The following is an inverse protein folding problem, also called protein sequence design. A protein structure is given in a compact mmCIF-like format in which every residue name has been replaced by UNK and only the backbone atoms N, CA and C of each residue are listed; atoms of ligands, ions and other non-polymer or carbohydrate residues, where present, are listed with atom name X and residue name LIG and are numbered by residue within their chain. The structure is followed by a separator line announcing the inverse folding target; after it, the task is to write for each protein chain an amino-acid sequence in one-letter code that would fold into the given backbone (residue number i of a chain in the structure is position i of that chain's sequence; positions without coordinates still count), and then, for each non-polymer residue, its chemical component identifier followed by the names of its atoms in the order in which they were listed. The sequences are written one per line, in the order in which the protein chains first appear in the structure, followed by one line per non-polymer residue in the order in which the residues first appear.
data_IF_748451048776
#
_entry.id   IF_748451048776
#
_cell.length_a   1.000
_cell.length_b   1.000
_cell.length_c   1.000
_cell.angle_alpha   90.00
_cell.angle_beta   90.00
_cell.angle_gamma   90.00
#
_symmetry.space_group_name_H-M   'P 1'
#
loop_
_entity.id
_entity.type
_entity.pdbx_description
1 polymer ?
2 non-polymer ?
3 water ?
#
# COMPACT_ATOMS: atom_id res chain seq x y z
N UNK A 1 4.85 -8.53 -12.04
CA UNK A 1 5.66 -7.89 -11.03
C UNK A 1 4.76 -7.05 -10.12
N UNK A 2 3.78 -6.43 -10.73
CA UNK A 2 2.82 -5.63 -9.98
C UNK A 2 1.49 -5.63 -10.73
N UNK A 3 0.42 -5.29 -10.02
CA UNK A 3 -0.91 -5.22 -10.59
C UNK A 3 -1.58 -3.91 -10.20
N UNK A 4 -2.32 -3.31 -11.12
CA UNK A 4 -3.14 -2.16 -10.79
C UNK A 4 -4.37 -2.62 -10.01
N UNK A 5 -4.65 -1.95 -8.89
CA UNK A 5 -5.79 -2.28 -8.06
C UNK A 5 -7.01 -1.43 -8.46
N UNK A 6 -6.78 -0.14 -8.60
CA UNK A 6 -7.77 0.77 -9.15
C UNK A 6 -7.07 1.96 -9.81
N UNK A 7 -7.81 3.04 -10.03
CA UNK A 7 -7.25 4.20 -10.72
C UNK A 7 -6.09 4.84 -9.95
N UNK A 8 -6.02 4.60 -8.65
CA UNK A 8 -4.99 5.21 -7.81
C UNK A 8 -3.87 4.24 -7.41
N UNK A 9 -4.27 3.09 -6.87
CA UNK A 9 -3.32 2.20 -6.23
C UNK A 9 -2.80 1.07 -7.11
N UNK A 10 -1.50 0.84 -7.03
CA UNK A 10 -0.90 -0.36 -7.57
C UNK A 10 -0.22 -1.13 -6.45
N UNK A 11 -0.25 -2.47 -6.56
CA UNK A 11 0.35 -3.35 -5.57
C UNK A 11 1.34 -4.27 -6.29
N UNK A 12 2.59 -4.30 -5.84
CA UNK A 12 3.60 -5.13 -6.47
C UNK A 12 4.83 -5.42 -5.63
N UNK A 13 5.76 -6.19 -6.20
CA UNK A 13 7.02 -6.48 -5.54
C UNK A 13 7.86 -5.20 -5.48
N UNK A 14 8.92 -5.23 -4.67
CA UNK A 14 9.80 -4.07 -4.54
C UNK A 14 10.18 -3.54 -5.92
N UNK A 15 10.11 -2.21 -6.08
CA UNK A 15 10.38 -1.55 -7.37
C UNK A 15 11.87 -1.45 -7.62
N UNK A 16 12.32 -1.97 -8.75
CA UNK A 16 13.72 -1.87 -9.15
C UNK A 16 14.02 -0.46 -9.65
N UNK A 17 15.25 -0.01 -9.43
CA UNK A 17 15.70 1.27 -9.97
C UNK A 17 15.27 1.45 -11.43
N UNK A 18 15.45 0.40 -12.22
CA UNK A 18 15.22 0.45 -13.66
C UNK A 18 13.75 0.62 -14.06
N UNK A 19 12.84 0.32 -13.14
CA UNK A 19 11.41 0.38 -13.42
C UNK A 19 10.86 1.78 -13.27
N UNK A 20 11.61 2.63 -12.59
CA UNK A 20 11.19 3.99 -12.29
C UNK A 20 10.52 4.70 -13.47
N UNK A 21 11.19 4.67 -14.62
CA UNK A 21 10.69 5.37 -15.80
C UNK A 21 9.30 4.90 -16.21
N UNK A 22 9.13 3.59 -16.33
CA UNK A 22 7.85 3.00 -16.71
C UNK A 22 6.75 3.31 -15.69
N UNK A 23 7.08 3.20 -14.41
CA UNK A 23 6.10 3.44 -13.35
C UNK A 23 5.56 4.86 -13.37
N UNK A 24 6.45 5.82 -13.57
CA UNK A 24 6.08 7.23 -13.52
C UNK A 24 5.34 7.69 -14.78
N UNK A 25 5.88 7.34 -15.94
CA UNK A 25 5.30 7.76 -17.22
C UNK A 25 4.06 6.96 -17.58
N UNK A 26 4.13 5.64 -17.45
CA UNK A 26 3.04 4.77 -17.89
C UNK A 26 1.93 4.58 -16.85
N UNK A 27 2.31 4.47 -15.59
CA UNK A 27 1.34 4.20 -14.52
C UNK A 27 1.00 5.45 -13.71
N UNK A 28 1.59 6.58 -14.10
CA UNK A 28 1.38 7.87 -13.43
C UNK A 28 1.69 7.85 -11.94
N UNK A 29 2.62 6.98 -11.54
CA UNK A 29 3.01 6.88 -10.14
C UNK A 29 3.72 8.16 -9.68
N UNK A 30 3.13 8.83 -8.70
CA UNK A 30 3.74 10.03 -8.11
C UNK A 30 3.98 9.84 -6.62
N UNK A 31 3.56 8.70 -6.10
CA UNK A 31 3.75 8.39 -4.70
C UNK A 31 4.11 6.93 -4.54
N UNK A 32 4.89 6.63 -3.50
CA UNK A 32 5.25 5.24 -3.23
C UNK A 32 5.19 5.01 -1.73
N UNK A 33 4.52 3.92 -1.35
CA UNK A 33 4.49 3.51 0.04
C UNK A 33 5.44 2.33 0.18
N UNK A 34 6.49 2.55 0.96
CA UNK A 34 7.52 1.52 1.14
C UNK A 34 7.43 0.94 2.54
N UNK A 35 7.20 -0.35 2.62
CA UNK A 35 7.07 -1.01 3.91
C UNK A 35 8.29 -1.85 4.22
N UNK A 36 8.74 -1.77 5.46
CA UNK A 36 9.87 -2.56 5.95
C UNK A 36 11.10 -2.52 5.05
N UNK A 37 11.43 -1.33 4.56
CA UNK A 37 12.65 -1.16 3.77
C UNK A 37 13.83 -1.84 4.45
N UNK A 38 14.39 -2.85 3.80
CA UNK A 38 15.49 -3.63 4.36
C UNK A 38 16.84 -3.24 3.78
N UNK A 39 17.84 -3.16 4.65
CA UNK A 39 19.17 -2.70 4.25
C UNK A 39 19.84 -3.68 3.28
N UNK A 40 19.38 -4.92 3.30
CA UNK A 40 20.00 -5.97 2.51
C UNK A 40 19.55 -5.92 1.05
N UNK A 41 18.49 -5.17 0.78
CA UNK A 41 17.90 -5.16 -0.56
C UNK A 41 17.78 -3.76 -1.15
N UNK A 42 18.20 -2.75 -0.40
CA UNK A 42 18.00 -1.37 -0.83
C UNK A 42 18.89 -0.93 -1.99
N UNK A 43 19.87 -1.75 -2.35
CA UNK A 43 20.72 -1.44 -3.49
C UNK A 43 19.95 -1.68 -4.79
N UNK A 44 18.87 -2.45 -4.68
CA UNK A 44 18.02 -2.77 -5.83
C UNK A 44 17.03 -1.64 -6.12
N UNK A 45 16.70 -0.87 -5.09
CA UNK A 45 15.63 0.11 -5.18
C UNK A 45 16.14 1.55 -5.13
N UNK A 46 15.30 2.47 -5.57
CA UNK A 46 15.59 3.88 -5.42
C UNK A 46 15.73 4.26 -3.95
N UNK A 47 16.58 5.24 -3.68
CA UNK A 47 16.58 5.90 -2.39
C UNK A 47 15.41 6.86 -2.42
N UNK A 48 15.17 7.55 -1.31
CA UNK A 48 14.09 8.52 -1.27
C UNK A 48 14.36 9.68 -2.22
N UNK A 49 15.65 10.02 -2.36
CA UNK A 49 16.05 11.11 -3.24
C UNK A 49 15.92 10.74 -4.72
N UNK A 50 16.26 9.49 -5.06
CA UNK A 50 16.09 9.01 -6.42
C UNK A 50 14.60 8.99 -6.80
N UNK A 51 13.74 8.88 -5.81
CA UNK A 51 12.30 9.01 -6.06
C UNK A 51 11.93 10.47 -6.32
N UNK A 52 12.43 11.37 -5.48
CA UNK A 52 12.19 12.80 -5.67
C UNK A 52 12.55 13.24 -7.08
N UNK A 53 13.74 12.83 -7.52
CA UNK A 53 14.22 13.14 -8.86
C UNK A 53 13.19 12.80 -9.94
N UNK A 54 12.55 11.65 -9.78
CA UNK A 54 11.53 11.21 -10.72
C UNK A 54 10.18 11.83 -10.42
N UNK A 55 10.14 12.68 -9.40
CA UNK A 55 8.92 13.39 -9.06
C UNK A 55 7.93 12.57 -8.24
N UNK A 56 8.40 11.53 -7.57
CA UNK A 56 7.52 10.76 -6.70
C UNK A 56 7.91 10.85 -5.23
N UNK A 57 6.90 11.08 -4.38
CA UNK A 57 7.08 11.15 -2.95
C UNK A 57 7.03 9.76 -2.33
N UNK A 58 8.00 9.45 -1.48
CA UNK A 58 8.05 8.16 -0.81
C UNK A 58 7.58 8.28 0.64
N UNK A 59 6.64 7.42 1.02
CA UNK A 59 6.26 7.28 2.42
C UNK A 59 6.77 5.93 2.94
N UNK A 60 7.59 5.97 3.98
CA UNK A 60 8.13 4.74 4.55
C UNK A 60 7.38 4.36 5.80
N UNK A 61 6.90 3.13 5.83
CA UNK A 61 6.17 2.63 6.99
C UNK A 61 6.80 1.34 7.48
N UNK A 62 6.74 1.13 8.79
CA UNK A 62 7.23 -0.11 9.38
C UNK A 62 6.05 -0.90 9.95
N UNK A 63 6.13 -2.22 9.83
CA UNK A 63 5.16 -3.10 10.49
C UNK A 63 5.55 -3.18 11.95
N UNK A 64 4.57 -3.44 12.81
CA UNK A 64 4.86 -3.78 14.19
C UNK A 64 5.53 -5.14 14.16
N UNK A 65 6.78 -5.20 14.59
CA UNK A 65 7.57 -6.43 14.53
C UNK A 65 6.72 -7.69 14.78
N UNK A 66 6.90 -8.68 13.92
CA UNK A 66 6.22 -9.98 14.03
C UNK A 66 4.73 -9.94 13.70
N UNK A 67 4.19 -8.75 13.46
CA UNK A 67 2.76 -8.60 13.21
C UNK A 67 2.42 -8.67 11.72
N UNK A 68 3.29 -8.12 10.88
CA UNK A 68 3.05 -8.08 9.46
C UNK A 68 2.20 -6.88 9.08
N UNK A 69 1.82 -6.07 10.08
CA UNK A 69 0.99 -4.89 9.84
C UNK A 69 1.50 -3.72 10.66
N UNK A 70 1.45 -2.50 10.10
CA UNK A 70 1.78 -1.31 10.87
C UNK A 70 0.80 -1.13 12.03
N UNK A 71 1.01 -0.09 12.82
CA UNK A 71 0.01 0.28 13.81
C UNK A 71 -1.22 0.80 13.07
N UNK A 72 -2.34 0.90 13.78
CA UNK A 72 -3.52 1.52 13.23
C UNK A 72 -3.17 2.90 12.70
N UNK A 73 -2.39 3.65 13.48
CA UNK A 73 -2.03 5.02 13.14
C UNK A 73 -1.28 5.10 11.81
N UNK A 74 -0.41 4.12 11.57
CA UNK A 74 0.38 4.09 10.35
C UNK A 74 -0.41 3.55 9.16
N UNK A 75 -1.41 2.72 9.47
CA UNK A 75 -2.37 2.28 8.47
C UNK A 75 -3.15 3.48 7.96
N UNK A 76 -3.59 4.34 8.88
CA UNK A 76 -4.28 5.57 8.52
C UNK A 76 -3.35 6.51 7.76
N UNK A 77 -2.09 6.56 8.17
CA UNK A 77 -1.10 7.36 7.45
C UNK A 77 -0.98 6.90 6.01
N UNK A 78 -0.89 5.59 5.82
CA UNK A 78 -0.77 5.01 4.50
C UNK A 78 -1.98 5.30 3.64
N UNK A 79 -3.16 5.15 4.23
CA UNK A 79 -4.40 5.35 3.51
C UNK A 79 -4.59 6.83 3.13
N UNK A 80 -4.35 7.73 4.09
CA UNK A 80 -4.45 9.16 3.81
C UNK A 80 -3.46 9.59 2.75
N UNK A 81 -2.30 8.94 2.71
CA UNK A 81 -1.29 9.18 1.69
C UNK A 81 -1.84 8.80 0.32
N UNK A 82 -2.45 7.62 0.24
CA UNK A 82 -3.06 7.18 -1.01
C UNK A 82 -4.18 8.12 -1.45
N UNK A 83 -4.97 8.60 -0.48
CA UNK A 83 -6.10 9.47 -0.78
C UNK A 83 -5.62 10.84 -1.23
N UNK A 84 -4.50 11.28 -0.67
CA UNK A 84 -3.83 12.50 -1.11
C UNK A 84 -3.61 12.44 -2.62
N UNK A 85 -3.07 11.34 -3.10
CA UNK A 85 -2.80 11.21 -4.53
C UNK A 85 -4.04 10.90 -5.38
N UNK A 86 -5.03 10.23 -4.78
CA UNK A 86 -6.31 10.03 -5.45
C UNK A 86 -6.95 11.38 -5.81
N UNK A 87 -6.86 12.34 -4.90
CA UNK A 87 -7.41 13.68 -5.12
C UNK A 87 -6.67 14.41 -6.22
N UNK A 88 -5.43 14.02 -6.46
CA UNK A 88 -4.59 14.65 -7.47
C UNK A 88 -4.73 13.93 -8.81
N UNK A 89 -5.45 12.81 -8.80
CA UNK A 89 -5.60 12.00 -10.01
C UNK A 89 -4.34 11.27 -10.39
N UNK A 90 -3.46 11.07 -9.41
CA UNK A 90 -2.18 10.42 -9.65
C UNK A 90 -2.16 9.08 -8.93
N UNK A 91 -1.10 8.32 -9.12
CA UNK A 91 -1.08 6.95 -8.63
C UNK A 91 -0.04 6.71 -7.55
N UNK A 92 -0.25 5.67 -6.76
CA UNK A 92 0.66 5.29 -5.70
C UNK A 92 1.00 3.82 -5.81
N UNK A 93 2.29 3.52 -5.78
CA UNK A 93 2.78 2.15 -5.80
C UNK A 93 3.04 1.70 -4.38
N UNK A 94 2.42 0.59 -4.01
CA UNK A 94 2.49 0.07 -2.65
C UNK A 94 3.27 -1.24 -2.64
N UNK A 95 4.31 -1.31 -1.84
CA UNK A 95 5.14 -2.51 -1.82
C UNK A 95 5.79 -2.80 -0.49
N UNK A 96 6.15 -4.07 -0.32
CA UNK A 96 7.13 -4.47 0.66
C UNK A 96 8.19 -5.24 -0.14
N UNK A 97 8.16 -6.56 -0.04
CA UNK A 97 9.08 -7.39 -0.80
C UNK A 97 8.42 -8.06 -1.99
N UNK A 98 7.51 -9.00 -1.70
CA UNK A 98 6.92 -9.83 -2.74
C UNK A 98 5.58 -9.31 -3.25
N UNK A 99 5.02 -8.32 -2.55
CA UNK A 99 3.73 -7.75 -2.91
C UNK A 99 2.56 -8.70 -2.65
N UNK A 100 2.65 -9.49 -1.58
CA UNK A 100 1.68 -10.54 -1.33
C UNK A 100 0.99 -10.48 0.03
N UNK A 101 1.61 -9.83 1.01
CA UNK A 101 1.17 -9.96 2.39
C UNK A 101 1.10 -8.64 3.17
N UNK A 102 2.26 -8.13 3.56
CA UNK A 102 2.33 -6.86 4.28
C UNK A 102 1.80 -5.73 3.40
N UNK A 103 2.22 -5.75 2.14
CA UNK A 103 1.80 -4.73 1.20
C UNK A 103 0.33 -4.93 0.81
N UNK A 104 -0.07 -6.19 0.70
CA UNK A 104 -1.47 -6.53 0.44
C UNK A 104 -2.37 -6.03 1.57
N UNK A 105 -1.90 -6.12 2.80
CA UNK A 105 -2.66 -5.66 3.96
C UNK A 105 -2.88 -4.15 3.92
N UNK A 106 -1.85 -3.42 3.53
CA UNK A 106 -1.93 -1.96 3.39
C UNK A 106 -2.99 -1.59 2.35
N UNK A 107 -2.95 -2.26 1.21
CA UNK A 107 -3.93 -2.02 0.15
C UNK A 107 -5.34 -2.40 0.64
N UNK A 108 -5.43 -3.47 1.42
CA UNK A 108 -6.70 -3.87 2.01
C UNK A 108 -7.31 -2.75 2.85
N UNK A 109 -6.47 -2.08 3.65
CA UNK A 109 -6.97 -1.02 4.50
C UNK A 109 -7.50 0.14 3.65
N UNK A 110 -6.75 0.49 2.61
CA UNK A 110 -7.19 1.49 1.63
C UNK A 110 -8.58 1.17 1.09
N UNK A 111 -8.76 -0.05 0.58
CA UNK A 111 -10.04 -0.45 0.02
C UNK A 111 -11.17 -0.45 1.05
N UNK A 112 -10.86 -0.89 2.26
CA UNK A 112 -11.84 -0.87 3.33
C UNK A 112 -12.39 0.54 3.53
N UNK A 113 -11.48 1.50 3.62
CA UNK A 113 -11.88 2.88 3.87
C UNK A 113 -12.60 3.47 2.67
N UNK A 114 -12.03 3.28 1.48
CA UNK A 114 -12.61 3.83 0.26
C UNK A 114 -14.01 3.30 -0.03
N UNK A 115 -14.23 2.01 0.22
CA UNK A 115 -15.50 1.39 -0.15
C UNK A 115 -16.43 1.08 1.01
N UNK A 116 -15.97 1.36 2.23
CA UNK A 116 -16.66 0.86 3.40
C UNK A 116 -16.93 -0.63 3.24
N UNK A 117 -15.90 -1.39 2.87
CA UNK A 117 -15.99 -2.84 2.70
C UNK A 117 -15.49 -3.58 3.94
N UNK A 118 -15.92 -4.83 4.07
CA UNK A 118 -15.39 -5.70 5.11
C UNK A 118 -13.95 -6.07 4.78
N UNK A 119 -13.16 -6.44 5.78
CA UNK A 119 -11.80 -6.89 5.48
C UNK A 119 -11.81 -7.98 4.40
N UNK A 120 -12.70 -8.96 4.53
CA UNK A 120 -12.72 -10.08 3.58
C UNK A 120 -13.13 -9.68 2.16
N UNK A 121 -14.03 -8.71 2.03
CA UNK A 121 -14.39 -8.19 0.72
C UNK A 121 -13.18 -7.57 0.03
N UNK A 122 -12.45 -6.74 0.76
CA UNK A 122 -11.26 -6.08 0.25
C UNK A 122 -10.20 -7.10 -0.16
N UNK A 123 -9.95 -8.06 0.73
CA UNK A 123 -8.92 -9.07 0.48
C UNK A 123 -9.26 -9.90 -0.75
N UNK A 124 -10.50 -10.36 -0.82
CA UNK A 124 -10.96 -11.15 -1.96
C UNK A 124 -10.86 -10.36 -3.27
N UNK A 125 -11.08 -9.05 -3.20
CA UNK A 125 -10.95 -8.19 -4.38
C UNK A 125 -9.50 -8.14 -4.85
N UNK A 126 -8.59 -8.02 -3.89
CA UNK A 126 -7.17 -7.98 -4.21
C UNK A 126 -6.73 -9.34 -4.79
N UNK A 127 -7.23 -10.42 -4.19
CA UNK A 127 -6.84 -11.76 -4.62
C UNK A 127 -7.41 -12.12 -6.00
N UNK A 128 -8.48 -11.44 -6.40
CA UNK A 128 -9.07 -11.67 -7.71
C UNK A 128 -8.16 -11.10 -8.80
N UNK A 129 -7.32 -10.15 -8.42
CA UNK A 129 -6.43 -9.49 -9.37
C UNK A 129 -5.01 -10.02 -9.29
N UNK A 130 -4.50 -10.20 -8.08
CA UNK A 130 -3.11 -10.61 -7.88
C UNK A 130 -3.02 -11.93 -7.12
N UNK A 131 -2.18 -12.84 -7.63
CA UNK A 131 -2.08 -14.19 -7.09
C UNK A 131 -1.26 -14.27 -5.81
N UNK A 132 -1.46 -15.35 -5.06
CA UNK A 132 -0.69 -15.63 -3.86
C UNK A 132 -0.79 -14.54 -2.78
N UNK A 133 -1.92 -13.84 -2.75
CA UNK A 133 -2.19 -12.95 -1.64
C UNK A 133 -2.31 -13.80 -0.39
N UNK A 134 -1.56 -13.46 0.64
CA UNK A 134 -1.60 -14.20 1.89
C UNK A 134 -1.67 -13.24 3.06
N UNK A 135 -2.87 -13.03 3.57
CA UNK A 135 -3.06 -12.16 4.72
C UNK A 135 -3.41 -13.01 5.96
N UNK A 136 -2.46 -13.08 6.89
CA UNK A 136 -2.57 -13.98 8.04
C UNK A 136 -3.51 -13.47 9.11
N UNK A 137 -3.99 -14.37 10.00
CA UNK A 137 -4.85 -13.97 11.11
C UNK A 137 -4.32 -12.76 11.86
N UNK A 138 -3.02 -12.69 12.07
CA UNK A 138 -2.41 -11.56 12.77
C UNK A 138 -2.61 -10.26 12.00
N UNK A 139 -2.62 -10.36 10.68
CA UNK A 139 -2.84 -9.18 9.85
C UNK A 139 -4.33 -8.86 9.74
N UNK A 140 -5.15 -9.91 9.68
CA UNK A 140 -6.60 -9.72 9.56
C UNK A 140 -7.19 -9.03 10.79
N UNK A 141 -6.68 -9.37 11.97
CA UNK A 141 -7.21 -8.77 13.20
C UNK A 141 -7.04 -7.25 13.23
N UNK A 142 -5.91 -6.76 12.72
CA UNK A 142 -5.70 -5.32 12.67
C UNK A 142 -6.63 -4.66 11.65
N UNK A 143 -6.82 -5.33 10.51
CA UNK A 143 -7.77 -4.86 9.50
C UNK A 143 -9.20 -4.81 10.07
N UNK A 144 -9.50 -5.72 10.98
CA UNK A 144 -10.78 -5.71 11.68
C UNK A 144 -10.95 -4.47 12.55
N UNK A 145 -9.89 -4.09 13.27
CA UNK A 145 -9.93 -2.91 14.13
C UNK A 145 -10.01 -1.66 13.25
N UNK A 146 -9.28 -1.69 12.13
CA UNK A 146 -9.29 -0.57 11.20
C UNK A 146 -10.70 -0.36 10.66
N UNK A 147 -11.38 -1.46 10.35
CA UNK A 147 -12.75 -1.45 9.87
C UNK A 147 -13.70 -0.81 10.89
N UNK A 148 -13.51 -1.11 12.17
CA UNK A 148 -14.33 -0.53 13.22
C UNK A 148 -14.11 0.98 13.35
N UNK A 149 -12.85 1.40 13.24
CA UNK A 149 -12.50 2.82 13.34
C UNK A 149 -13.06 3.61 12.17
N UNK A 150 -12.98 3.02 10.98
CA UNK A 150 -13.50 3.64 9.76
C UNK A 150 -15.00 3.87 9.88
N UNK A 151 -15.70 2.87 10.39
CA UNK A 151 -17.15 2.96 10.57
C UNK A 151 -17.54 4.04 11.58
N UNK A 152 -16.80 4.11 12.69
CA UNK A 152 -17.08 5.07 13.74
C UNK A 152 -16.78 6.51 13.30
N UNK A 153 -15.77 6.67 12.45
CA UNK A 153 -15.43 7.98 11.94
C UNK A 153 -16.49 8.41 10.93
N UNK A 154 -17.03 7.42 10.22
CA UNK A 154 -18.09 7.65 9.24
C UNK A 154 -19.38 8.13 9.89
N UNK A 155 -19.67 7.62 11.09
CA UNK A 155 -20.89 7.98 11.81
C UNK A 155 -20.84 9.41 12.37
N UNK A 156 -19.64 9.99 12.40
CA UNK A 156 -19.47 11.36 12.89
C UNK A 156 -19.90 12.40 11.84
N UNK A 157 -19.98 11.98 10.59
CA UNK A 157 -20.26 12.89 9.48
C UNK A 157 -21.72 13.32 9.37
#
# INVERSE_FOLDING_TARGET
WYHRIDHTVLLGALPLKNMTRRLVLDENVRGVITMNEEYETRFLCNTSKEWKKAGVEQLRLSTVDMTGVPTLANLHKGVQFALKYQALGQCVYVHCKAGRSRSATMVAAYLIQVHNWSPEEAIEAIAKIRSHISIRPSQLEVLKEFHKEITARAAKN
#
